data_IF_211542256206
#
_entry.id   IF_211542256206
#
_cell.length_a   1.000
_cell.length_b   1.000
_cell.length_c   1.000
_cell.angle_alpha   90.00
_cell.angle_beta   90.00
_cell.angle_gamma   90.00
#
_symmetry.space_group_name_H-M   'P 1'
#
loop_
_entity.id
_entity.type
_entity.pdbx_description
1 polymer ?
#
# COMPACT_ATOMS: atom_id res chain seq x y z
N UNK A 1 -20.49 17.94 12.36
CA UNK A 1 -19.72 15.97 12.05
C UNK A 1 -18.96 15.50 10.78
N UNK A 2 -19.76 16.15 9.72
CA UNK A 2 -18.92 15.97 8.34
C UNK A 2 -17.65 16.60 8.09
N UNK A 3 -17.38 17.67 8.43
CA UNK A 3 -15.58 18.05 8.63
C UNK A 3 -14.90 17.66 9.33
N UNK A 4 -15.22 17.05 10.61
CA UNK A 4 -14.33 15.85 11.10
C UNK A 4 -13.87 14.59 10.27
N UNK A 5 -14.87 13.95 9.85
CA UNK A 5 -14.41 12.99 9.12
C UNK A 5 -13.56 13.41 7.52
N UNK A 6 -13.73 14.36 7.21
CA UNK A 6 -12.82 15.11 5.93
C UNK A 6 -11.46 15.10 6.25
N UNK A 7 -11.48 15.60 7.59
CA UNK A 7 -9.94 15.94 8.08
C UNK A 7 -9.53 14.52 8.33
N UNK A 8 -10.00 13.76 8.64
CA UNK A 8 -9.41 12.22 9.18
C UNK A 8 -9.40 11.32 8.01
N UNK A 9 -10.13 11.57 7.05
CA UNK A 9 -9.95 11.02 5.67
C UNK A 9 -8.68 11.72 4.64
N UNK A 10 -8.79 12.71 4.54
CA UNK A 10 -7.27 13.79 4.22
C UNK A 10 -6.23 13.47 4.92
N UNK A 11 -6.50 13.10 5.90
CA UNK A 11 -4.49 12.89 6.68
C UNK A 11 -4.59 11.60 6.87
N UNK A 12 -5.54 10.25 6.22
CA UNK A 12 -5.01 9.40 6.41
C UNK A 12 -4.60 9.20 3.87
N UNK A 13 -5.27 9.76 3.56
CA UNK A 13 -4.71 10.50 1.65
C UNK A 13 -3.44 10.94 2.09
N UNK A 14 -3.20 11.84 2.78
CA UNK A 14 -2.18 12.07 2.57
C UNK A 14 -0.51 11.26 3.22
N UNK A 15 -1.02 10.67 4.44
CA UNK A 15 -0.02 9.87 5.03
C UNK A 15 0.30 8.67 4.27
N UNK A 16 -1.23 8.15 3.41
CA UNK A 16 -1.05 6.86 2.95
C UNK A 16 0.54 6.75 1.55
N UNK A 17 0.46 7.37 1.07
CA UNK A 17 2.19 7.48 0.14
C UNK A 17 3.23 7.42 0.95
N UNK A 18 3.24 7.92 2.06
CA UNK A 18 4.30 7.92 3.22
C UNK A 18 4.54 6.12 3.92
N UNK A 19 3.36 5.91 3.85
CA UNK A 19 3.19 4.22 4.40
C UNK A 19 3.49 3.20 3.42
N UNK A 20 3.05 4.07 2.32
CA UNK A 20 3.16 3.01 1.80
C UNK A 20 5.08 2.86 1.11
N UNK A 21 5.49 4.25 0.63
CA UNK A 21 6.71 4.19 0.81
C UNK A 21 7.57 3.44 2.24
N UNK A 22 7.31 3.49 3.20
CA UNK A 22 7.85 2.60 4.30
C UNK A 22 7.44 1.03 3.79
N UNK A 23 5.99 0.79 3.63
CA UNK A 23 5.89 -0.25 3.13
C UNK A 23 6.66 -1.45 2.18
N UNK A 24 7.22 -0.09 1.14
CA UNK A 24 8.23 -0.77 -0.14
C UNK A 24 9.21 -1.44 0.21
N UNK A 25 10.16 -0.29 1.56
CA UNK A 25 11.08 -0.75 2.12
C UNK A 25 11.49 -2.02 3.14
N UNK A 26 9.91 -2.05 3.92
CA UNK A 26 9.73 -3.33 4.65
C UNK A 26 9.73 -4.92 3.57
N UNK A 27 9.26 -4.55 2.67
CA UNK A 27 8.72 -5.31 1.80
C UNK A 27 10.30 -5.76 1.01
N UNK A 28 11.29 -4.82 0.44
CA UNK A 28 12.13 -5.48 0.02
C UNK A 28 13.15 -5.55 0.85
N UNK A 29 13.39 -5.13 2.18
CA UNK A 29 14.10 -5.60 3.22
C UNK A 29 13.75 -6.79 3.24
N UNK A 30 12.20 -7.57 4.11
CA UNK A 30 12.19 -8.79 3.63
C UNK A 30 12.20 -9.81 3.33
N UNK A 31 12.16 -9.36 1.32
CA UNK A 31 12.96 -10.15 0.52
C UNK A 31 13.92 -10.53 0.54
N UNK A 32 14.94 -9.71 0.51
CA UNK A 32 16.33 -9.83 0.97
C UNK A 32 16.43 -10.52 2.52
N UNK A 33 16.24 -10.25 3.03
CA UNK A 33 16.42 -10.77 4.78
C UNK A 33 15.87 -12.31 4.79
N UNK A 34 14.42 -13.01 4.03
CA UNK A 34 14.30 -13.70 3.72
C UNK A 34 14.76 -14.81 3.15
N UNK A 35 15.45 -14.01 2.09
CA UNK A 35 16.35 -14.72 1.02
C UNK A 35 17.87 -15.18 1.51
N UNK A 36 17.92 -13.78 2.52
CA UNK A 36 19.77 -14.57 3.06
C UNK A 36 19.91 -15.73 4.27
N UNK A 37 18.50 -15.70 5.36
CA UNK A 37 18.27 -16.59 5.41
C UNK A 37 18.03 -17.78 5.34
N UNK A 38 16.98 -18.32 4.33
CA UNK A 38 16.99 -19.39 3.66
C UNK A 38 18.14 -19.88 2.96
N UNK A 39 18.98 -19.30 2.20
CA UNK A 39 20.55 -19.58 2.46
C UNK A 39 21.54 -20.03 3.25
N UNK A 40 21.41 -19.24 4.65
CA UNK A 40 21.92 -19.75 5.99
C UNK A 40 21.48 -20.97 6.18
N UNK A 41 20.27 -21.34 5.90
CA UNK A 41 20.16 -23.24 6.56
C UNK A 41 19.87 -24.08 5.41
N UNK A 42 21.03 -23.36 4.09
CA UNK A 42 20.92 -24.32 3.35
C UNK A 42 19.73 -24.97 2.62
N UNK A 43 18.21 -24.23 2.21
CA UNK A 43 17.41 -24.60 1.95
C UNK A 43 17.40 -24.30 0.42
N UNK A 44 16.72 -25.33 -0.12
CA UNK A 44 16.70 -24.82 -2.09
C UNK A 44 15.61 -24.04 -2.40
N UNK A 45 15.13 -23.38 -1.67
CA UNK A 45 13.70 -22.83 -1.63
C UNK A 45 14.22 -20.90 -1.53
N UNK A 46 15.66 -20.90 -1.36
CA UNK A 46 16.41 -19.61 -1.12
C UNK A 46 15.61 -18.61 -2.60
N UNK A 47 15.91 -19.37 -3.91
CA UNK A 47 15.44 -18.27 -4.63
C UNK A 47 13.93 -17.72 -4.69
N UNK A 48 12.89 -18.51 -4.05
CA UNK A 48 11.57 -18.43 -3.61
C UNK A 48 11.52 -16.67 -3.16
N UNK A 49 12.01 -16.09 -2.20
CA UNK A 49 11.71 -14.81 -1.57
C UNK A 49 12.26 -13.99 -2.66
N UNK A 50 13.43 -14.28 -3.23
CA UNK A 50 14.08 -13.17 -4.00
C UNK A 50 12.99 -12.95 -5.59
N UNK A 51 12.36 -13.64 -6.01
CA UNK A 51 11.67 -13.48 -7.32
C UNK A 51 10.62 -13.68 -6.80
N UNK A 52 9.69 -14.58 -6.15
CA UNK A 52 7.91 -13.81 -5.31
C UNK A 52 8.27 -12.78 -4.69
N UNK A 53 8.79 -12.28 -4.15
CA UNK A 53 8.85 -11.58 -3.09
C UNK A 53 8.26 -10.15 -3.76
N UNK A 54 9.18 -9.27 -4.86
CA UNK A 54 8.60 -8.05 -5.44
C UNK A 54 7.38 -8.33 -6.31
N UNK A 55 7.13 -9.68 -6.69
CA UNK A 55 5.46 -9.65 -7.38
C UNK A 55 4.73 -9.68 -5.91
N UNK A 56 4.60 -9.99 -5.30
CA UNK A 56 3.62 -9.82 -4.11
C UNK A 56 3.67 -8.49 -3.69
N UNK A 57 5.00 -7.61 -3.26
CA UNK A 57 5.15 -6.20 -3.21
C UNK A 57 3.96 -5.67 -4.11
N UNK A 58 4.67 -5.83 -5.29
CA UNK A 58 3.58 -5.52 -6.56
C UNK A 58 2.55 -5.54 -6.42
N UNK A 59 1.55 -6.65 -6.29
CA UNK A 59 0.23 -6.64 -6.18
C UNK A 59 -0.32 -6.20 -5.07
N UNK A 60 -0.06 -6.11 -3.71
CA UNK A 60 -0.13 -5.20 -2.78
C UNK A 60 -0.17 -3.89 -3.16
N UNK A 61 0.79 -2.79 -3.61
CA UNK A 61 0.50 -1.79 -4.14
C UNK A 61 -0.25 -1.25 -5.03
N UNK A 62 -0.65 -2.15 -6.01
CA UNK A 62 -1.73 -2.07 -7.25
C UNK A 62 -2.54 -1.86 -6.30
N UNK A 63 -2.67 -2.69 -5.70
CA UNK A 63 -4.40 -3.01 -4.68
C UNK A 63 -4.56 -1.51 -3.86
N UNK A 64 -3.54 -1.29 -3.48
CA UNK A 64 -3.47 -0.43 -2.07
C UNK A 64 -3.70 0.78 -3.10
N UNK A 65 -3.04 1.09 -4.32
CA UNK A 65 -2.96 2.51 -5.00
C UNK A 65 -4.64 2.62 -5.93
N UNK A 66 -5.49 1.44 -5.88
CA UNK A 66 -6.70 1.66 -6.62
C UNK A 66 -7.72 1.66 -5.36
N UNK A 67 -7.24 1.25 -4.22
CA UNK A 67 -8.02 1.54 -2.90
C UNK A 67 -7.96 2.98 -3.27
N UNK A 68 -6.92 3.76 -3.13
CA UNK A 68 -7.16 5.18 -2.62
C UNK A 68 -7.33 5.85 -3.74
N UNK A 69 -7.27 5.88 -4.92
CA UNK A 69 -8.00 6.46 -6.40
C UNK A 69 -9.45 6.10 -6.12
N UNK A 70 -9.88 4.88 -5.54
CA UNK A 70 -11.92 4.88 -5.36
C UNK A 70 -12.09 5.75 -4.18
N UNK A 71 -11.19 5.87 -3.00
CA UNK A 71 -11.70 7.10 -1.88
C UNK A 71 -11.77 8.35 -2.07
N UNK A 72 -10.52 8.88 -3.48
CA UNK A 72 -10.59 10.34 -3.63
C UNK A 72 -12.50 10.26 -4.29
N UNK A 73 -12.12 9.27 -5.63
CA UNK A 73 -13.28 9.92 -6.19
C UNK A 73 -14.67 9.62 -5.57
N UNK A 74 -14.78 8.92 -4.48
CA UNK A 74 -16.64 9.13 -3.73
C UNK A 74 -16.70 10.07 -2.94
N UNK A 75 -15.44 11.06 -2.69
CA UNK A 75 -15.51 12.54 -2.34
C UNK A 75 -15.63 13.54 -2.76
N UNK A 76 -15.49 13.41 -4.32
CA UNK A 76 -15.60 13.94 -5.27
C UNK A 76 -17.33 14.17 -5.73
N UNK A 77 -18.03 13.01 -5.74
CA UNK A 77 -19.10 12.51 -6.17
C UNK A 77 -19.86 13.05 -5.37
N UNK A 78 -19.98 12.79 -3.47
CA UNK A 78 -20.65 13.79 -2.80
C UNK A 78 -21.04 15.36 -2.89
N UNK A 79 -19.61 16.21 -3.09
CA UNK A 79 -19.82 17.15 -2.99
C UNK A 79 -20.47 17.85 -4.72
N UNK A 80 -20.31 16.80 -5.52
CA UNK A 80 -21.13 17.40 -6.58
C UNK A 80 -23.04 17.00 -6.28
N UNK A 81 -23.05 16.53 -5.31
CA UNK A 81 -24.60 15.89 -5.12
C UNK A 81 -24.85 17.06 -4.02
N UNK A 82 -23.97 17.59 -2.98
CA UNK A 82 -24.12 18.46 -2.74
C UNK A 82 -24.70 20.29 -2.81
N UNK A 83 -23.70 20.47 -3.95
CA UNK A 83 -24.14 21.27 -4.97
C UNK A 83 -25.34 21.53 -5.76
N UNK A 84 -26.06 20.71 -5.99
CA UNK A 84 -26.75 20.43 -7.05
C UNK A 84 -27.92 20.44 -6.11
N UNK A 85 -28.10 20.64 -4.85
CA UNK A 85 -29.43 21.08 -3.73
C UNK A 85 -29.61 22.14 -3.35
#
# INVERSE_FOLDING_TARGET
MMQKLWHILCFRIMVAPYLLQLLFWAGVGGCLYGGYVLWSLDQPSWPLPLIFGPLLLRVLFERALIAFKTYDRQGEIITLLQHKK
#
